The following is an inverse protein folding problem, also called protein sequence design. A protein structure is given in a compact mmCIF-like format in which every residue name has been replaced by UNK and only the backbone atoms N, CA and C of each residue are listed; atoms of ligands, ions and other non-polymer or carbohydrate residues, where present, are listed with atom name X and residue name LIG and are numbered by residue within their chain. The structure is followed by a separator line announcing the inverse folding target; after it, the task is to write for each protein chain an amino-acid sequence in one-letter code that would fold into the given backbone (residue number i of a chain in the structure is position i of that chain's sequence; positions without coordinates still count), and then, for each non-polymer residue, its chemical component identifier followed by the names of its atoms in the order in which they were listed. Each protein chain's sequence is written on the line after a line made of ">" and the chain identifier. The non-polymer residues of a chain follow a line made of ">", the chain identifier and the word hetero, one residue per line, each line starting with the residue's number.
data_IF_226594955870
#
_entry.id   IF_226594955870
#
_cell.length_a   1.000
_cell.length_b   1.000
_cell.length_c   1.000
_cell.angle_alpha   90.00
_cell.angle_beta   90.00
_cell.angle_gamma   90.00
#
_symmetry.space_group_name_H-M   'P 1'
#
loop_
_entity.id
_entity.type
_entity.pdbx_description
1 polymer ?
#
# COMPACT_ATOMS: atom_id res chain seq x y z
N UNK A 1 -39.94 -8.96 45.88
CA UNK A 1 -39.37 -9.53 44.52
C UNK A 1 -38.80 -8.81 43.41
N UNK A 2 -39.16 -7.61 43.51
CA UNK A 2 -38.46 -6.45 42.42
C UNK A 2 -37.30 -5.82 43.67
N UNK A 3 -37.44 -5.94 44.93
CA UNK A 3 -36.27 -5.17 45.41
C UNK A 3 -34.77 -6.11 45.22
N UNK A 4 -35.23 -7.38 45.29
CA UNK A 4 -34.09 -8.50 45.35
C UNK A 4 -33.41 -8.54 44.15
N UNK A 5 -34.18 -8.14 42.59
CA UNK A 5 -33.95 -8.41 41.03
C UNK A 5 -33.03 -6.91 40.86
N UNK A 6 -33.60 -5.91 41.57
CA UNK A 6 -32.67 -4.56 41.65
C UNK A 6 -30.97 -4.83 42.23
N UNK A 7 -31.22 -5.28 43.39
CA UNK A 7 -30.22 -5.88 44.06
C UNK A 7 -29.18 -6.93 43.10
N UNK A 8 -29.64 -7.62 42.46
CA UNK A 8 -28.90 -8.53 41.55
C UNK A 8 -28.16 -7.45 40.37
N UNK A 9 -29.08 -6.61 39.82
CA UNK A 9 -28.69 -5.92 38.76
C UNK A 9 -27.54 -4.82 39.09
N UNK A 10 -27.58 -4.28 40.19
CA UNK A 10 -27.02 -3.44 40.71
C UNK A 10 -24.95 -4.43 40.80
N UNK A 11 -25.42 -5.63 41.25
CA UNK A 11 -24.16 -6.81 41.55
C UNK A 11 -23.67 -6.73 40.32
N UNK A 12 -23.76 -7.29 39.46
CA UNK A 12 -23.95 -7.58 37.91
C UNK A 12 -23.32 -6.34 37.51
N UNK A 13 -23.56 -5.32 37.32
CA UNK A 13 -23.26 -3.80 36.87
C UNK A 13 -21.58 -3.22 37.46
N UNK A 14 -22.11 -4.28 38.80
CA UNK A 14 -20.50 -3.15 39.36
C UNK A 14 -19.49 -4.38 39.18
N UNK A 15 -19.88 -5.76 39.19
CA UNK A 15 -18.63 -6.98 38.47
C UNK A 15 -18.13 -6.43 37.50
N UNK A 16 -19.03 -6.15 36.05
CA UNK A 16 -18.83 -5.49 34.87
C UNK A 16 -17.59 -4.41 34.76
N UNK A 17 -17.84 -3.16 35.47
CA UNK A 17 -17.12 -2.15 35.85
C UNK A 17 -15.97 -2.35 36.53
N UNK A 18 -15.52 -3.70 37.35
CA UNK A 18 -14.63 -4.01 38.00
C UNK A 18 -13.73 -4.85 36.76
N UNK A 19 -14.14 -5.44 35.94
CA UNK A 19 -13.91 -6.32 34.45
C UNK A 19 -13.18 -5.21 33.60
N UNK A 20 -13.85 -4.22 33.30
CA UNK A 20 -13.77 -3.52 32.20
C UNK A 20 -12.23 -2.43 32.96
N UNK A 21 -11.89 -2.38 34.10
CA UNK A 21 -11.26 -1.36 34.73
C UNK A 21 -9.66 -2.24 34.80
N UNK A 22 -10.07 -3.70 35.37
CA UNK A 22 -9.08 -4.50 34.99
C UNK A 22 -8.66 -4.85 33.63
N UNK A 23 -9.05 -4.75 32.55
CA UNK A 23 -9.05 -5.01 30.93
C UNK A 23 -8.06 -3.35 30.78
N UNK A 24 -8.46 -2.20 30.91
CA UNK A 24 -7.84 -0.86 30.58
C UNK A 24 -6.57 -1.08 31.39
N UNK A 25 -5.88 -1.57 32.93
CA UNK A 25 -5.45 -1.77 33.70
C UNK A 25 -4.27 -2.46 32.94
N UNK A 26 -4.42 -3.55 32.10
CA UNK A 26 -3.55 -4.90 31.75
C UNK A 26 -3.16 -4.12 30.05
N UNK A 27 -3.44 -2.78 30.09
CA UNK A 27 -2.95 -2.30 28.88
C UNK A 27 -1.90 -1.38 28.43
N UNK A 28 -1.83 -1.11 29.81
CA UNK A 28 -0.27 -0.10 30.43
C UNK A 28 0.60 -1.30 30.49
N UNK A 29 1.11 -2.02 29.25
CA UNK A 29 2.46 -2.74 29.58
C UNK A 29 3.76 -1.83 29.42
N UNK A 30 3.81 -1.25 30.49
CA UNK A 30 5.52 -0.88 31.03
C UNK A 30 6.24 -0.48 29.46
N UNK A 31 6.11 1.35 29.38
CA UNK A 31 6.81 0.97 28.29
C UNK A 31 7.71 1.74 29.14
N UNK A 32 9.45 1.61 29.98
CA UNK A 32 10.56 2.05 30.53
C UNK A 32 10.74 3.52 29.37
N UNK A 33 10.81 4.60 29.53
CA UNK A 33 11.53 5.75 28.86
C UNK A 33 13.27 4.88 28.64
N UNK A 34 13.40 4.74 27.95
CA UNK A 34 14.49 4.18 27.39
C UNK A 34 14.02 4.38 26.09
N UNK A 35 14.41 6.22 25.50
CA UNK A 35 15.42 6.60 24.57
C UNK A 35 15.06 5.78 23.33
N UNK A 36 13.52 5.68 22.96
CA UNK A 36 13.54 5.15 21.39
C UNK A 36 14.11 6.59 20.16
N UNK A 37 15.63 6.11 20.11
CA UNK A 37 16.01 6.74 19.38
C UNK A 37 15.24 5.85 17.94
N UNK A 38 14.03 6.65 17.61
CA UNK A 38 13.96 6.63 16.24
C UNK A 38 14.93 6.34 15.72
N UNK A 39 15.04 4.96 15.64
CA UNK A 39 15.57 4.42 14.10
C UNK A 39 15.38 4.93 13.44
N UNK A 40 16.03 6.33 12.67
CA UNK A 40 15.86 6.56 11.23
C UNK A 40 16.44 5.66 10.52
N UNK A 41 15.90 4.59 10.17
CA UNK A 41 15.98 3.26 9.95
C UNK A 41 16.72 4.16 8.04
N UNK A 42 17.99 4.26 7.87
CA UNK A 42 18.39 5.24 6.68
C UNK A 42 18.01 4.47 5.52
N UNK A 43 17.19 5.00 4.82
CA UNK A 43 16.52 4.41 3.90
C UNK A 43 17.21 4.10 2.65
N UNK A 44 17.41 2.78 2.57
CA UNK A 44 18.73 2.95 1.84
C UNK A 44 18.10 3.36 0.20
N UNK A 45 18.47 4.34 -0.29
CA UNK A 45 18.42 4.97 -1.60
C UNK A 45 18.24 3.94 -2.46
N UNK A 46 17.11 3.59 -2.88
CA UNK A 46 17.28 2.35 -4.17
C UNK A 46 17.06 3.52 -5.63
N UNK A 47 17.90 2.70 -6.15
CA UNK A 47 18.00 3.05 -7.56
C UNK A 47 17.58 2.57 -8.39
N UNK A 48 16.16 3.00 -9.22
CA UNK A 48 15.32 1.80 -10.05
C UNK A 48 16.19 1.02 -11.40
N UNK A 49 17.15 1.37 -11.37
CA UNK A 49 18.06 1.17 -12.78
C UNK A 49 18.86 -0.13 -11.69
N UNK A 50 18.83 -0.43 -10.89
CA UNK A 50 19.65 -1.41 -10.23
C UNK A 50 18.50 -2.73 -9.82
N UNK A 51 17.08 -2.40 -9.72
CA UNK A 51 16.23 -3.49 -9.30
C UNK A 51 15.79 -4.22 -10.76
N UNK A 52 15.95 -5.90 -10.54
CA UNK A 52 15.55 -6.68 -11.22
C UNK A 52 14.17 -7.19 -11.02
N UNK A 53 13.78 -7.59 -11.79
CA UNK A 53 12.13 -7.73 -12.12
C UNK A 53 12.13 -9.59 -12.66
N UNK A 54 11.41 -10.43 -12.63
CA UNK A 54 11.03 -11.54 -13.35
C UNK A 54 11.35 -11.73 -14.37
N UNK A 55 11.80 -13.09 -14.86
CA UNK A 55 12.37 -13.05 -16.11
C UNK A 55 11.69 -12.93 -17.51
N UNK A 56 10.25 -13.15 -17.18
CA UNK A 56 9.21 -13.02 -17.55
C UNK A 56 8.57 -11.45 -18.24
N UNK A 57 8.46 -10.40 -17.18
CA UNK A 57 8.62 -9.01 -17.32
C UNK A 57 9.75 -8.61 -18.48
N UNK A 58 11.33 -8.93 -17.37
CA UNK A 58 12.47 -8.27 -18.28
C UNK A 58 12.54 -8.40 -19.95
N UNK A 59 12.23 -10.08 -20.21
CA UNK A 59 12.08 -10.14 -21.68
C UNK A 59 10.65 -9.64 -22.34
N UNK A 60 9.85 -8.52 -21.69
CA UNK A 60 8.86 -8.06 -22.87
C UNK A 60 9.99 -6.82 -23.44
N UNK A 61 9.11 -6.99 -24.65
CA UNK A 61 9.60 -5.84 -25.49
C UNK A 61 8.20 -4.76 -25.50
N UNK A 62 8.86 -3.42 -25.16
CA UNK A 62 8.44 -2.16 -24.83
C UNK A 62 6.60 -2.28 -25.85
N UNK A 63 6.01 -2.84 -26.66
CA UNK A 63 5.15 -2.94 -27.02
C UNK A 63 4.08 -3.64 -25.74
N UNK A 64 4.46 -4.47 -25.73
CA UNK A 64 4.09 -5.91 -24.81
C UNK A 64 4.04 -4.97 -23.65
N UNK A 65 4.80 -4.64 -22.71
CA UNK A 65 5.07 -3.94 -21.73
C UNK A 65 4.39 -2.61 -21.57
N UNK A 66 3.92 -1.95 -22.81
CA UNK A 66 2.68 -0.70 -22.75
C UNK A 66 1.69 -1.45 -22.34
N UNK A 67 1.39 -3.04 -23.30
CA UNK A 67 0.11 -3.15 -23.44
C UNK A 67 -0.14 -3.72 -22.14
N UNK A 68 0.70 -4.23 -21.28
CA UNK A 68 0.63 -4.64 -19.78
C UNK A 68 0.71 -3.66 -18.76
N UNK A 69 0.75 -2.57 -19.36
CA UNK A 69 0.59 -1.28 -18.26
C UNK A 69 -0.95 -1.01 -18.67
N UNK A 70 -1.15 -0.88 -20.08
CA UNK A 70 -2.64 -0.25 -20.59
C UNK A 70 -3.67 -1.45 -19.25
N UNK A 71 -3.52 -2.70 -20.07
CA UNK A 71 -4.23 -3.36 -18.81
C UNK A 71 -4.37 -3.01 -17.40
N UNK A 72 -3.17 -3.31 -16.58
CA UNK A 72 -3.39 -2.71 -15.31
C UNK A 72 -3.92 -1.45 -14.93
N UNK A 73 -3.81 -0.25 -15.66
CA UNK A 73 -4.21 0.43 -16.00
C UNK A 73 -6.17 0.85 -16.02
N UNK A 74 -6.44 0.10 -17.11
CA UNK A 74 -8.00 -0.06 -16.92
C UNK A 74 -8.48 -0.77 -16.05
N UNK A 75 -7.96 -1.70 -15.17
CA UNK A 75 -8.23 -2.25 -14.02
C UNK A 75 -8.46 -1.01 -13.08
N UNK A 76 -7.05 -0.54 -12.83
CA UNK A 76 -7.00 0.48 -11.84
C UNK A 76 -8.21 1.51 -11.72
N UNK A 77 -8.99 1.88 -13.39
CA UNK A 77 -9.88 2.86 -13.27
C UNK A 77 -11.48 2.10 -12.96
N UNK A 78 -11.40 0.79 -13.62
CA UNK A 78 -12.56 -0.09 -13.14
C UNK A 78 -12.92 0.02 -11.86
N UNK A 79 -11.97 -0.08 -10.72
CA UNK A 79 -12.19 -0.03 -9.38
C UNK A 79 -12.14 1.25 -8.52
N UNK A 80 -12.06 2.82 -9.80
CA UNK A 80 -12.79 3.64 -9.41
C UNK A 80 -12.35 4.34 -8.21
N UNK A 81 -10.71 4.26 -7.60
CA UNK A 81 -10.62 4.87 -6.69
C UNK A 81 -11.01 6.21 -6.38
N UNK A 82 -10.89 7.01 -7.65
CA UNK A 82 -11.18 8.15 -7.39
C UNK A 82 -12.35 8.81 -6.51
N UNK A 83 -13.64 8.07 -6.86
CA UNK A 83 -14.76 8.82 -6.07
C UNK A 83 -14.90 7.92 -4.77
N UNK A 84 -13.67 7.05 -4.05
CA UNK A 84 -13.70 6.41 -2.96
C UNK A 84 -13.42 7.16 -1.88
N UNK A 85 -13.64 6.67 -0.83
CA UNK A 85 -12.87 7.30 0.86
C UNK A 85 -11.74 7.35 0.56
N UNK A 86 -10.72 7.96 1.25
CA UNK A 86 -9.00 7.55 1.61
C UNK A 86 -8.53 6.47 2.00
N UNK A 87 -9.57 5.65 2.87
CA UNK A 87 -9.47 4.89 3.46
C UNK A 87 -9.10 3.48 2.59
N UNK A 88 -9.92 4.21 1.06
CA UNK A 88 -9.56 2.47 0.49
C UNK A 88 -8.68 2.70 -0.33
N UNK A 89 -7.44 3.98 -0.02
CA UNK A 89 -6.02 3.70 -0.59
C UNK A 89 -5.27 2.54 -0.21
N UNK A 90 -5.66 2.83 1.25
CA UNK A 90 -4.74 1.83 1.95
C UNK A 90 -5.30 -0.18 1.98
N UNK A 91 -6.33 -0.36 1.11
CA UNK A 91 -6.76 -1.66 1.02
C UNK A 91 -5.45 -2.30 -0.47
N UNK A 92 -5.27 -3.38 0.23
CA UNK A 92 -4.29 -4.67 -0.09
C UNK A 92 -5.03 -5.17 -1.07
N UNK A 93 -4.90 -5.00 -2.27
CA UNK A 93 -5.69 -5.73 -2.98
C UNK A 93 -4.89 -5.78 -4.77
N UNK A 94 -3.97 -5.50 -4.69
CA UNK A 94 -2.69 -5.71 -5.95
C UNK A 94 -1.91 -6.78 -5.60
N UNK A 95 -1.27 -7.34 -6.75
CA UNK A 95 -0.33 -8.25 -6.82
C UNK A 95 1.18 -8.31 -6.97
N UNK A 96 1.60 -8.56 -6.67
CA UNK A 96 3.35 -8.32 -7.46
C UNK A 96 3.56 -8.25 -9.06
N UNK A 97 3.17 -8.93 -9.37
CA UNK A 97 2.85 -9.56 -10.89
C UNK A 97 3.02 -8.01 -11.57
N UNK A 98 1.89 -7.99 -11.00
CA UNK A 98 1.53 -6.43 -11.47
C UNK A 98 2.37 -5.27 -11.56
N UNK A 99 2.56 -4.90 -9.96
CA UNK A 99 3.55 -4.06 -9.44
C UNK A 99 4.85 -4.45 -10.57
N UNK A 100 5.48 -5.28 -10.66
CA UNK A 100 6.78 -5.71 -11.12
C UNK A 100 6.94 -4.85 -12.38
N UNK A 101 5.47 -5.10 -13.31
CA UNK A 101 5.19 -4.21 -14.89
C UNK A 101 5.43 -3.20 -14.70
N UNK A 102 4.71 -2.27 -13.89
CA UNK A 102 4.60 -0.72 -13.73
C UNK A 102 5.91 -0.64 -13.21
N UNK A 103 6.98 -1.43 -12.31
CA UNK A 103 7.92 -0.39 -12.08
C UNK A 103 9.01 -0.82 -12.96
N UNK A 104 9.08 -1.89 -13.96
CA UNK A 104 9.93 -2.03 -14.86
C UNK A 104 9.55 -1.34 -16.01
N UNK A 105 8.11 -1.14 -16.38
CA UNK A 105 7.63 0.16 -17.37
C UNK A 105 8.56 1.65 -17.03
N UNK A 106 8.01 2.06 -15.91
CA UNK A 106 8.53 2.82 -15.42
C UNK A 106 10.60 3.27 -14.82
N UNK A 107 11.13 1.94 -15.52
CA UNK A 107 12.65 1.95 -15.64
C UNK A 107 13.00 1.92 -17.38
N UNK A 108 11.76 1.93 -18.09
CA UNK A 108 12.91 1.80 -19.68
C UNK A 108 12.01 3.01 -20.14
N UNK A 109 11.45 4.17 -19.58
CA UNK A 109 11.70 5.55 -19.58
C UNK A 109 10.15 5.75 -21.06
N UNK A 110 9.27 4.65 -20.55
CA UNK A 110 8.41 4.27 -21.76
C UNK A 110 7.68 5.45 -21.44
N UNK A 111 6.79 6.07 -22.26
CA UNK A 111 5.38 7.29 -21.98
C UNK A 111 4.23 6.29 -22.18
N UNK A 112 3.67 6.92 -21.23
CA UNK A 112 2.01 6.29 -21.40
C UNK A 112 0.73 7.52 -21.49
N UNK A 113 0.46 7.10 -22.24
CA UNK A 113 -0.59 8.42 -22.60
C UNK A 113 -2.62 7.97 -21.89
N UNK A 114 -3.42 8.77 -21.45
CA UNK A 114 -4.08 8.28 -20.68
C UNK A 114 -4.99 9.43 -21.20
N UNK A 115 -6.12 9.56 -21.87
CA UNK A 115 -7.48 10.02 -21.97
C UNK A 115 -8.18 10.51 -20.53
N UNK A 116 -8.18 11.88 -20.68
CA UNK A 116 -8.79 12.41 -19.51
C UNK A 116 -8.45 11.85 -18.67
N UNK A 117 -6.60 12.64 -18.22
CA UNK A 117 -6.17 12.61 -16.93
C UNK A 117 -6.30 13.19 -15.68
N UNK A 118 -7.45 14.18 -15.67
CA UNK A 118 -7.42 14.84 -14.14
C UNK A 118 -8.95 14.38 -13.52
N UNK A 119 -9.22 13.14 -14.00
CA UNK A 119 -10.21 12.83 -12.48
C UNK A 119 -9.14 10.91 -12.65
N UNK A 120 -8.32 11.02 -12.80
CA UNK A 120 -7.90 9.35 -12.77
C UNK A 120 -7.30 8.82 -11.26
N UNK A 121 -6.99 10.13 -10.63
CA UNK A 121 -6.10 9.63 -9.04
C UNK A 121 -6.85 10.06 -7.91
N UNK A 122 -7.25 9.42 -6.70
CA UNK A 122 -8.01 10.24 -5.50
C UNK A 122 -7.26 11.29 -5.55
N UNK A 123 -7.78 12.36 -4.61
CA UNK A 123 -6.81 13.67 -3.95
C UNK A 123 -6.03 13.48 -3.16
N UNK A 124 -6.10 12.20 -2.57
CA UNK A 124 -4.50 11.91 -1.82
C UNK A 124 -3.40 11.93 -2.46
N UNK A 125 -3.57 11.52 -3.37
CA UNK A 125 -2.19 11.54 -4.36
C UNK A 125 -1.72 12.62 -5.20
N UNK A 126 -3.05 13.55 -5.66
CA UNK A 126 -2.75 14.74 -6.39
C UNK A 126 -2.28 15.42 -5.74
N UNK A 127 -2.57 15.92 -4.44
CA UNK A 127 -2.15 16.70 -2.98
C UNK A 127 -0.87 16.17 -2.93
N UNK A 128 -0.49 15.13 -2.88
CA UNK A 128 1.18 14.52 -2.42
C UNK A 128 2.19 15.58 -2.71
N UNK A 129 2.74 16.05 -1.65
CA UNK A 129 3.41 16.95 -1.73
C UNK A 129 4.93 16.16 -2.64
N UNK A 130 5.64 16.76 -3.71
CA UNK A 130 7.20 16.26 -4.35
C UNK A 130 7.98 15.35 -3.15
N UNK A 131 8.13 15.74 -2.18
CA UNK A 131 9.27 15.24 -0.87
C UNK A 131 8.39 13.86 -0.65
N UNK A 132 7.65 13.93 -0.28
CA UNK A 132 6.74 12.87 0.08
C UNK A 132 6.32 11.86 -0.93
N UNK A 133 6.27 12.18 -1.92
CA UNK A 133 6.50 11.35 -3.17
C UNK A 133 7.37 10.50 -3.49
N UNK A 134 8.50 11.20 -3.25
CA UNK A 134 9.89 10.81 -3.53
C UNK A 134 10.07 10.04 -2.17
N UNK A 135 9.98 10.16 -1.28
CA UNK A 135 9.71 9.31 0.18
C UNK A 135 9.03 7.88 -0.01
N UNK A 136 7.70 7.58 -0.75
CA UNK A 136 6.91 6.84 -1.36
C UNK A 136 7.10 6.02 -2.12
N UNK A 137 7.97 6.60 -3.01
CA UNK A 137 8.39 5.59 -4.16
C UNK A 137 9.62 5.02 -3.43
N UNK A 138 10.43 5.55 -2.70
CA UNK A 138 11.56 4.76 -2.12
C UNK A 138 11.10 3.76 -1.06
N UNK A 139 10.18 3.96 -0.42
CA UNK A 139 9.55 2.80 0.43
C UNK A 139 8.82 1.61 -0.59
N UNK A 140 8.23 1.79 -1.48
CA UNK A 140 7.49 1.22 -2.39
C UNK A 140 8.53 0.36 -3.12
N UNK A 141 10.04 0.69 -3.63
CA UNK A 141 11.70 0.45 -4.35
C UNK A 141 11.56 -1.02 -3.21
N UNK A 142 11.79 -0.14 -2.17
CA UNK A 142 12.55 -1.22 -0.46
C UNK A 142 11.40 -2.47 -0.09
N UNK A 143 10.05 -1.75 -0.28
CA UNK A 143 9.00 -3.12 -0.45
C UNK A 143 9.22 -3.94 -1.31
N UNK A 144 9.41 -3.75 -2.52
CA UNK A 144 9.48 -4.56 -3.40
C UNK A 144 10.62 -5.31 -3.52
N UNK A 145 12.13 -4.85 -3.30
CA UNK A 145 13.17 -5.51 -3.51
C UNK A 145 13.20 -6.59 -2.39
N UNK A 146 12.20 -6.54 -1.22
CA UNK A 146 12.60 -7.20 0.05
C UNK A 146 11.23 -8.48 0.28
N UNK A 147 10.30 -7.94 -0.43
CA UNK A 147 9.17 -8.97 -0.76
C UNK A 147 9.02 -9.62 -2.20
N UNK A 148 9.39 -8.97 -3.14
CA UNK A 148 8.93 -10.04 -4.14
C UNK A 148 10.29 -10.79 -4.99
N UNK A 149 9.81 -12.02 -4.64
CA UNK A 149 10.25 -12.97 -5.43
C UNK A 149 10.73 -13.22 -6.83
N UNK A 150 11.54 -12.46 -7.67
CA UNK A 150 11.63 -12.37 -8.83
C UNK A 150 12.04 -14.14 -9.86
N UNK A 151 12.32 -14.73 -9.07
CA UNK A 151 12.86 -15.96 -9.84
C UNK A 151 11.22 -16.71 -9.47
N UNK A 152 9.99 -16.31 -9.21
CA UNK A 152 8.72 -16.70 -9.20
C UNK A 152 8.14 -17.06 -10.89
N UNK A 153 6.87 -17.78 -10.87
CA UNK A 153 6.39 -17.49 -12.24
C UNK A 153 5.16 -16.16 -12.32
N UNK A 154 4.65 -16.25 -13.02
CA UNK A 154 3.54 -15.08 -13.19
C UNK A 154 2.55 -15.36 -12.55
N UNK A 155 1.87 -16.72 -11.96
CA UNK A 155 0.91 -17.41 -11.02
C UNK A 155 1.10 -17.06 -9.86
N UNK A 156 2.13 -17.99 -9.65
CA UNK A 156 2.54 -17.23 -8.03
C UNK A 156 2.60 -15.75 -8.03
N UNK A 157 3.26 -15.19 -8.42
CA UNK A 157 3.70 -13.31 -8.43
C UNK A 157 1.75 -13.10 -8.79
N UNK A 158 0.95 -13.26 -9.50
CA UNK A 158 -0.28 -13.00 -9.26
C UNK A 158 -1.11 -13.45 -8.09
N UNK A 159 -1.21 -14.23 -7.20
CA UNK A 159 -1.35 -14.80 -5.83
C UNK A 159 -0.83 -13.94 -4.65
N UNK A 160 0.25 -13.09 -5.04
CA UNK A 160 1.25 -12.36 -3.64
C UNK A 160 0.60 -11.33 -3.62
N UNK A 161 -0.65 -10.99 -3.10
CA UNK A 161 -1.62 -9.42 -2.65
C UNK A 161 -1.12 -8.82 -1.81
N UNK A 162 0.36 -7.87 -1.88
CA UNK A 162 0.47 -7.47 -0.68
C UNK A 162 0.46 -5.72 -1.08
N UNK A 163 0.20 -5.25 -2.06
CA UNK A 163 0.31 -3.92 -2.82
C UNK A 163 -1.16 -3.22 -2.32
N UNK A 164 -1.00 -1.94 -1.45
CA UNK A 164 -1.92 -1.03 -1.70
C UNK A 164 -2.39 -0.30 -2.66
N UNK A 165 -3.78 0.31 -3.02
CA UNK A 165 -4.17 1.00 -4.18
C UNK A 165 -2.85 2.27 -4.12
N UNK A 166 -3.17 2.71 -2.79
CA UNK A 166 -1.85 3.62 -2.88
C UNK A 166 -0.92 3.41 -3.18
N UNK A 167 -0.03 2.25 -2.99
CA UNK A 167 1.18 1.94 -3.57
C UNK A 167 1.63 2.02 -5.29
N UNK A 168 0.69 1.27 -6.03
CA UNK A 168 -0.40 1.99 -7.35
C UNK A 168 -0.13 2.48 -8.09
N UNK A 169 -1.20 3.63 -6.89
CA UNK A 169 -1.42 4.84 -7.94
C UNK A 169 -0.52 5.73 -7.67
N UNK A 170 0.84 5.79 -6.48
CA UNK A 170 1.77 6.14 -6.74
C UNK A 170 3.01 6.17 -8.03
N UNK A 171 2.98 4.78 -8.62
CA UNK A 171 3.85 4.24 -9.27
C UNK A 171 3.14 4.55 -10.81
N UNK A 172 2.01 4.68 -10.75
CA UNK A 172 1.24 5.06 -12.02
C UNK A 172 1.04 6.24 -11.89
N UNK A 173 1.47 7.43 -11.39
CA UNK A 173 1.19 8.60 -11.12
C UNK A 173 2.41 9.28 -11.61
N UNK A 174 3.61 8.26 -11.41
CA UNK A 174 5.15 8.92 -11.86
C UNK A 174 5.28 8.08 -13.19
N UNK A 175 4.48 7.04 -14.02
CA UNK A 175 4.32 7.17 -15.11
C UNK A 175 4.17 7.99 -16.02
N UNK A 176 2.46 8.21 -15.55
CA UNK A 176 2.06 9.34 -16.20
C UNK A 176 1.97 10.96 -16.25
N UNK A 177 2.57 11.06 -15.11
CA UNK A 177 3.70 12.74 -15.06
C UNK A 177 4.44 12.59 -16.28
N UNK A 178 4.10 13.67 -17.15
CA UNK A 178 5.09 14.80 -18.09
C UNK A 178 6.20 14.57 -17.20
N UNK A 179 7.14 13.69 -17.98
CA UNK A 179 8.49 14.31 -18.25
C UNK A 179 9.23 14.92 -19.29
#
# INVERSE_FOLDING_TARGET
>A
MHLTIIGIVIVITILLLIILIYLLMNNENSTNPNNKKEMVQSIKIVKLEEIKFPKNVEKMNINALSKACRVILDSYRALDYVSKLPSAMDKIEWHTWQVSILLHFLKTDGKLTVSNSDNFFHITILELRDELRKQDMQRILNKYLNNANIEKDRDTLSRDVIWTARDVSIILYEILKDR
#
